data_IF_461292292134
#
_entry.id   IF_461292292134
#
_cell.length_a   1.000
_cell.length_b   1.000
_cell.length_c   1.000
_cell.angle_alpha   90.00
_cell.angle_beta   90.00
_cell.angle_gamma   90.00
#
_symmetry.space_group_name_H-M   'P 1'
#
loop_
_entity.id
_entity.type
_entity.pdbx_description
1 polymer ?
#
# COMPACT_ATOMS: atom_id res chain seq x y z
N UNK A 1 8.58 1.74 -7.39
CA UNK A 1 8.38 -0.33 -7.31
C UNK A 1 7.55 -0.71 -7.72
N UNK A 2 7.14 -1.02 -9.40
CA UNK A 2 6.50 -1.73 -10.00
C UNK A 2 6.02 -3.02 -9.32
N UNK A 3 6.87 -3.68 -8.41
CA UNK A 3 6.57 -5.17 -7.97
C UNK A 3 5.65 -4.78 -6.77
N UNK A 4 6.23 -4.05 -6.52
CA UNK A 4 4.76 -3.42 -4.88
C UNK A 4 3.75 -2.70 -5.69
N UNK A 5 3.17 -2.10 -6.26
CA UNK A 5 2.18 -1.67 -7.02
C UNK A 5 1.20 -2.87 -7.28
N UNK A 6 1.99 -4.27 -7.88
CA UNK A 6 0.98 -4.77 -8.10
C UNK A 6 1.00 -5.61 -7.43
N UNK A 7 1.67 -6.11 -6.34
CA UNK A 7 1.83 -6.76 -5.12
C UNK A 7 0.03 -6.59 -4.28
N UNK A 8 0.29 -5.02 -3.87
CA UNK A 8 -0.48 -4.29 -3.88
C UNK A 8 -2.27 -4.41 -4.24
N UNK A 9 -1.97 -4.66 -5.32
CA UNK A 9 -3.16 -4.58 -6.15
C UNK A 9 -4.28 -5.94 -6.70
N UNK A 10 -2.94 -7.00 -6.27
CA UNK A 10 -3.86 -8.38 -6.40
C UNK A 10 -4.36 -8.73 -4.51
N UNK A 11 -3.96 -7.89 -4.12
CA UNK A 11 -4.98 -8.36 -2.49
C UNK A 11 -5.93 -7.40 -2.54
N UNK A 12 -6.36 -6.19 -2.76
CA UNK A 12 -7.30 -5.76 -2.69
C UNK A 12 -8.10 -5.45 -3.66
N UNK A 13 -9.37 -4.49 -3.65
CA UNK A 13 -10.78 -4.19 -4.76
C UNK A 13 -10.57 -2.98 -4.86
N UNK A 14 -10.76 -2.73 -5.74
CA UNK A 14 -11.40 -1.33 -6.69
C UNK A 14 -9.98 -0.90 -6.16
N UNK A 15 -9.08 -0.62 -6.53
CA UNK A 15 -7.26 0.31 -6.16
C UNK A 15 -7.63 1.34 -6.92
N UNK A 16 -7.44 2.69 -6.71
CA UNK A 16 -6.94 3.91 -6.96
C UNK A 16 -6.36 4.38 -7.23
N UNK A 17 -5.48 4.20 -7.97
CA UNK A 17 -4.24 4.84 -8.02
C UNK A 17 -3.88 6.31 -8.81
N UNK A 18 -3.14 6.81 -7.82
CA UNK A 18 -2.61 8.49 -7.89
C UNK A 18 -1.36 8.59 -8.42
N UNK A 19 -0.95 9.34 -9.35
CA UNK A 19 0.75 9.85 -9.52
C UNK A 19 0.88 10.90 -8.57
N UNK A 20 1.37 11.14 -8.12
CA UNK A 20 1.58 12.15 -6.99
C UNK A 20 3.39 13.41 -7.24
N UNK A 21 4.24 12.50 -8.22
CA UNK A 21 5.12 13.35 -8.85
C UNK A 21 6.47 12.44 -7.99
N UNK A 22 6.64 12.37 -6.41
CA UNK A 22 7.12 12.17 -5.65
C UNK A 22 6.97 10.68 -5.07
N UNK A 23 5.36 10.26 -5.29
CA UNK A 23 5.04 9.04 -4.78
C UNK A 23 3.85 8.38 -5.63
N UNK A 24 3.55 7.18 -5.74
CA UNK A 24 2.44 6.93 -5.84
C UNK A 24 1.63 6.40 -4.27
N UNK A 25 0.44 7.02 -4.88
CA UNK A 25 -0.74 6.50 -3.62
C UNK A 25 -1.39 5.94 -4.47
N UNK A 26 -2.01 4.63 -3.45
CA UNK A 26 -3.04 3.49 -3.77
C UNK A 26 -3.94 3.83 -2.69
N UNK A 27 -5.28 4.15 -3.30
CA UNK A 27 -6.56 3.70 -2.32
C UNK A 27 -6.65 2.67 -2.51
N UNK A 28 -7.39 1.63 -2.09
CA UNK A 28 -8.07 -0.01 -1.94
C UNK A 28 -8.57 -0.14 -0.69
N UNK A 29 -9.59 -1.01 -1.03
CA UNK A 29 -10.36 -1.49 -0.09
C UNK A 29 -10.55 -3.25 -0.12
N UNK A 30 -10.78 -3.77 1.33
CA UNK A 30 -10.90 -5.04 1.59
C UNK A 30 -11.43 -5.34 3.20
N UNK A 31 -12.63 -5.92 2.72
CA UNK A 31 -13.35 -6.55 4.18
C UNK A 31 -14.17 -4.72 5.06
N UNK A 32 -14.14 -4.54 3.82
CA UNK A 32 -15.01 -2.67 4.48
C UNK A 32 -14.23 -1.72 4.99
N UNK A 33 -13.09 -2.36 4.73
CA UNK A 33 -11.38 -1.29 5.25
C UNK A 33 -11.25 -0.77 4.23
N UNK A 34 -10.64 0.47 3.86
CA UNK A 34 -10.03 1.56 3.26
C UNK A 34 -8.75 1.49 3.59
N UNK A 35 -7.72 1.53 2.78
CA UNK A 35 -6.06 1.15 2.69
C UNK A 35 -5.53 2.01 1.94
N UNK A 36 -5.20 2.65 2.63
CA UNK A 36 -3.99 3.70 1.80
C UNK A 36 -2.52 3.44 2.00
N UNK A 37 -1.59 3.77 0.69
CA UNK A 37 -0.41 2.96 0.63
C UNK A 37 0.27 4.22 -0.10
N UNK A 38 1.52 4.96 0.36
CA UNK A 38 2.33 5.49 -0.30
C UNK A 38 3.40 5.29 -0.87
N UNK A 39 3.43 4.91 -2.21
CA UNK A 39 5.43 4.27 -2.93
C UNK A 39 6.00 5.43 -2.95
N UNK A 40 7.03 5.57 -2.37
CA UNK A 40 8.04 6.04 -2.55
C UNK A 40 9.44 5.06 -3.35
N UNK A 41 9.98 5.49 -3.72
CA UNK A 41 11.47 5.10 -4.24
C UNK A 41 12.43 3.97 -3.48
N UNK A 42 12.41 4.63 -2.25
CA UNK A 42 13.31 3.10 -1.17
C UNK A 42 11.92 3.16 0.12
N UNK A 43 11.16 3.65 -0.01
CA UNK A 43 9.78 3.18 1.42
C UNK A 43 8.46 3.41 0.72
N UNK A 44 7.48 2.75 1.27
CA UNK A 44 6.10 2.10 1.47
C UNK A 44 5.63 3.17 2.78
N UNK A 45 4.38 3.63 2.52
CA UNK A 45 4.09 3.89 3.68
C UNK A 45 2.55 4.06 3.90
N UNK A 46 2.06 2.72 4.94
CA UNK A 46 0.88 2.02 4.97
C UNK A 46 0.00 2.54 5.74
N UNK A 47 -1.45 2.64 5.29
CA UNK A 47 -2.42 2.94 6.66
C UNK A 47 -3.70 2.50 6.41
N UNK A 48 -3.99 2.00 7.35
CA UNK A 48 -5.34 1.50 7.65
C UNK A 48 -6.28 2.63 8.28
N UNK A 49 -6.26 3.65 8.16
CA UNK A 49 -7.48 5.00 8.30
C UNK A 49 -7.70 4.79 9.88
N UNK A 50 -7.17 4.23 10.61
CA UNK A 50 -7.55 3.91 12.35
C UNK A 50 -5.84 3.91 12.56
N UNK A 51 -4.91 2.61 12.47
CA UNK A 51 -3.61 2.65 13.50
C UNK A 51 -2.80 3.56 12.94
N UNK A 52 -1.83 3.81 13.76
CA UNK A 52 -0.33 4.48 12.66
C UNK A 52 -0.25 4.39 11.91
N UNK A 53 0.87 5.31 11.05
CA UNK A 53 0.73 4.50 9.50
C UNK A 53 2.76 3.97 9.79
N UNK A 54 2.46 3.00 9.19
CA UNK A 54 3.79 2.07 8.99
C UNK A 54 4.38 2.19 8.16
N UNK A 55 5.73 2.00 8.26
CA UNK A 55 7.09 2.34 6.85
C UNK A 55 7.34 0.76 6.82
N UNK A 56 7.08 0.72 5.06
CA UNK A 56 7.52 -1.38 4.96
C UNK A 56 8.64 -0.64 3.84
N UNK A 57 10.13 -0.93 4.87
CA UNK A 57 11.24 -1.14 3.99
C UNK A 57 11.83 -1.66 2.93
N UNK A 58 11.40 -2.89 2.94
CA UNK A 58 11.56 -3.87 1.57
C UNK A 58 10.41 -4.59 1.12
N UNK A 59 10.09 -5.72 0.08
CA UNK A 59 9.29 -6.31 -0.31
C UNK A 59 8.88 -7.46 0.81
N UNK A 60 9.48 -7.75 0.90
CA UNK A 60 9.29 -8.54 2.42
C UNK A 60 8.44 -7.74 3.35
N UNK A 61 8.75 -7.20 3.90
CA UNK A 61 7.98 -6.45 5.23
C UNK A 61 6.39 -5.86 4.33
N UNK A 62 6.75 -5.84 2.84
CA UNK A 62 5.33 -5.02 2.54
C UNK A 62 4.41 -6.93 2.26
N UNK A 63 5.43 -7.63 2.05
CA UNK A 63 4.18 -9.02 1.91
C UNK A 63 3.93 -9.29 3.23
N UNK A 64 4.31 -9.29 4.32
CA UNK A 64 4.06 -9.47 5.59
C UNK A 64 2.76 -8.65 6.26
N UNK A 65 3.01 -7.37 5.71
CA UNK A 65 1.76 -6.52 5.71
C UNK A 65 0.44 -6.77 5.52
N UNK A 66 0.92 -7.14 4.55
CA UNK A 66 -0.62 -7.53 2.82
C UNK A 66 -1.31 -9.01 3.84
N UNK A 67 -0.24 -9.57 4.41
CA UNK A 67 -0.98 -11.23 4.92
C UNK A 67 -1.48 -10.71 6.39
N UNK A 68 -1.82 -9.66 6.99
CA UNK A 68 -2.19 -9.17 7.73
C UNK A 68 -3.21 -8.36 7.89
N UNK A 69 -3.41 -7.78 6.39
CA UNK A 69 -4.50 -6.98 6.06
C UNK A 69 -5.99 -7.85 5.97
#
# INVERSE_FOLDING_TARGET
MELALNKIIECFESPIISEKGHCTRVIAKKNNVTWYFDIYQDVILAFDGINEQVELKTIEELENYLTIC
#
